data_IF_553562260721
#
_entry.id   IF_553562260721
#
_cell.length_a   1.000
_cell.length_b   1.000
_cell.length_c   1.000
_cell.angle_alpha   90.00
_cell.angle_beta   90.00
_cell.angle_gamma   90.00
#
_symmetry.space_group_name_H-M   'P 1'
#
loop_
_entity.id
_entity.type
_entity.pdbx_description
1 polymer ?
#
# COMPACT_ATOMS: atom_id res chain seq x y z
N UNK A 1 -12.24 -58.53 41.57
CA UNK A 1 -11.91 -60.17 40.74
C UNK A 1 -11.01 -59.58 39.86
N UNK A 2 -9.47 -59.40 39.73
CA UNK A 2 -9.06 -61.12 39.55
C UNK A 2 -9.36 -61.15 37.79
N UNK A 3 -8.65 -60.43 36.66
CA UNK A 3 -6.70 -60.94 36.72
C UNK A 3 -6.09 -60.63 35.61
N UNK A 4 -5.18 -60.07 35.67
CA UNK A 4 -3.99 -60.41 35.05
C UNK A 4 -3.41 -61.20 34.68
N UNK A 5 -2.65 -61.08 33.00
CA UNK A 5 -1.36 -62.15 32.56
C UNK A 5 -1.20 -61.39 31.63
N UNK A 6 -0.11 -61.11 31.67
CA UNK A 6 1.82 -61.20 31.58
C UNK A 6 1.71 -62.15 29.74
N UNK A 7 2.17 -61.11 29.00
CA UNK A 7 4.12 -61.15 28.88
C UNK A 7 4.56 -62.19 27.82
N UNK A 8 5.15 -62.33 26.94
CA UNK A 8 6.37 -62.51 26.73
C UNK A 8 6.89 -62.32 24.51
N UNK A 9 7.97 -61.48 24.60
CA UNK A 9 8.70 -61.25 23.90
C UNK A 9 8.88 -62.60 22.83
N UNK A 10 9.32 -61.87 21.46
CA UNK A 10 10.52 -62.98 20.82
C UNK A 10 11.28 -61.87 19.66
N UNK A 11 12.28 -61.46 20.14
CA UNK A 11 13.48 -60.73 19.43
C UNK A 11 13.92 -62.06 18.22
N UNK A 12 14.17 -61.90 16.99
CA UNK A 12 15.02 -62.47 16.00
C UNK A 12 15.47 -61.16 15.22
N UNK A 13 16.79 -60.96 15.12
CA UNK A 13 17.81 -60.46 14.31
C UNK A 13 17.68 -61.14 13.27
N UNK A 14 17.73 -60.20 11.95
CA UNK A 14 18.58 -60.82 10.83
C UNK A 14 18.84 -59.52 9.95
N UNK A 15 20.24 -59.35 9.76
CA UNK A 15 20.81 -58.28 9.21
C UNK A 15 21.03 -59.16 7.48
N UNK A 16 21.26 -57.97 6.67
CA UNK A 16 21.89 -58.04 5.18
C UNK A 16 20.66 -58.10 4.05
N UNK A 17 20.79 -56.86 3.89
CA UNK A 17 21.51 -56.68 2.22
C UNK A 17 20.85 -55.57 1.63
N UNK A 18 22.01 -55.03 0.84
CA UNK A 18 21.99 -53.65 0.31
C UNK A 18 21.11 -54.12 -1.34
N UNK A 19 20.82 -52.63 -1.85
CA UNK A 19 20.84 -52.00 -3.28
C UNK A 19 19.27 -52.16 -3.29
N UNK A 20 18.61 -51.75 -3.96
CA UNK A 20 17.62 -50.75 -5.12
C UNK A 20 17.31 -49.41 -4.43
N UNK A 21 17.97 -48.43 -5.55
CA UNK A 21 16.89 -46.99 -6.16
C UNK A 21 15.49 -47.00 -5.51
N UNK A 22 14.89 -46.26 -4.84
CA UNK A 22 13.67 -45.35 -4.65
C UNK A 22 13.55 -44.53 -4.86
N UNK A 23 13.31 -43.84 -6.28
CA UNK A 23 12.88 -42.64 -6.56
C UNK A 23 11.98 -42.19 -5.66
N UNK A 24 12.18 -40.95 -4.50
CA UNK A 24 11.25 -40.13 -4.04
C UNK A 24 11.19 -39.33 -5.62
N UNK A 25 9.95 -39.23 -6.20
CA UNK A 25 9.71 -38.16 -7.07
C UNK A 25 8.31 -37.85 -6.76
N UNK A 26 8.58 -36.70 -5.30
CA UNK A 26 7.52 -35.55 -5.25
C UNK A 26 8.76 -34.84 -4.58
N UNK A 27 8.86 -33.64 -5.54
CA UNK A 27 8.37 -31.81 -5.90
C UNK A 27 9.29 -31.57 -7.02
N UNK A 28 8.85 -32.95 -7.96
CA UNK A 28 9.16 -31.71 -9.52
C UNK A 28 8.31 -31.36 -10.34
N UNK A 29 6.81 -31.24 -10.08
CA UNK A 29 6.17 -30.33 -10.52
C UNK A 29 5.76 -29.35 -10.59
N UNK A 30 6.05 -28.93 -9.02
CA UNK A 30 5.93 -27.13 -8.85
C UNK A 30 7.17 -26.84 -9.04
N UNK A 31 8.17 -27.18 -8.78
CA UNK A 31 9.64 -26.65 -9.26
C UNK A 31 9.34 -26.26 -10.77
N UNK A 32 8.89 -27.14 -11.27
CA UNK A 32 8.74 -27.22 -13.34
C UNK A 32 8.44 -25.79 -13.80
N UNK A 33 6.79 -25.98 -12.64
CA UNK A 33 6.04 -24.74 -13.52
C UNK A 33 6.45 -23.42 -12.94
N UNK A 34 6.53 -23.43 -12.01
CA UNK A 34 7.30 -22.03 -11.10
C UNK A 34 8.57 -21.69 -12.03
N UNK A 35 9.65 -22.26 -12.36
CA UNK A 35 11.06 -22.51 -13.21
C UNK A 35 10.50 -22.28 -14.33
N UNK A 36 9.73 -22.82 -15.49
CA UNK A 36 9.49 -22.26 -16.69
C UNK A 36 8.99 -21.34 -16.68
N UNK A 37 8.43 -20.42 -15.70
CA UNK A 37 7.72 -19.09 -15.92
C UNK A 37 8.53 -17.96 -15.50
N UNK A 38 9.40 -18.15 -15.26
CA UNK A 38 11.15 -17.73 -14.84
C UNK A 38 12.13 -17.76 -15.79
N UNK A 39 12.03 -18.83 -16.92
CA UNK A 39 12.91 -18.57 -17.94
C UNK A 39 12.53 -18.33 -19.29
N UNK A 40 11.06 -17.63 -18.93
CA UNK A 40 10.21 -17.14 -20.04
C UNK A 40 10.92 -16.09 -20.86
N UNK A 41 11.35 -15.57 -22.03
CA UNK A 41 11.00 -14.13 -22.10
C UNK A 41 10.08 -13.57 -22.30
N UNK A 42 10.27 -11.99 -21.98
CA UNK A 42 8.63 -11.38 -22.19
C UNK A 42 7.66 -11.42 -22.87
N UNK A 43 8.06 -11.99 -24.04
CA UNK A 43 7.64 -11.79 -25.76
C UNK A 43 6.50 -13.38 -25.66
N UNK A 44 7.41 -14.31 -24.86
CA UNK A 44 6.60 -15.59 -24.33
C UNK A 44 5.63 -15.52 -23.50
N UNK A 45 5.74 -14.81 -22.60
CA UNK A 45 4.64 -14.12 -21.60
C UNK A 45 3.40 -13.40 -22.23
N UNK A 46 3.52 -12.36 -23.05
CA UNK A 46 2.65 -11.89 -24.14
C UNK A 46 1.67 -12.90 -24.73
N UNK A 47 2.76 -13.77 -25.23
CA UNK A 47 1.84 -14.56 -25.92
C UNK A 47 0.88 -15.84 -25.42
N UNK A 48 1.26 -15.87 -24.01
CA UNK A 48 0.61 -16.63 -22.72
C UNK A 48 -0.81 -16.33 -22.71
N UNK A 49 -0.38 -14.67 -22.16
CA UNK A 49 -1.14 -14.06 -21.52
C UNK A 49 -2.31 -13.60 -22.78
N UNK A 50 -2.25 -13.65 -23.77
CA UNK A 50 -3.29 -13.51 -25.31
C UNK A 50 -4.44 -14.38 -24.76
N UNK A 51 -5.73 -13.47 -24.94
CA UNK A 51 -6.95 -13.75 -24.86
C UNK A 51 -7.15 -14.38 -23.23
N UNK A 52 -6.81 -13.89 -22.28
CA UNK A 52 -6.82 -14.37 -21.18
C UNK A 52 -7.79 -13.48 -20.31
N UNK A 53 -8.64 -13.79 -19.20
CA UNK A 53 -8.41 -12.48 -18.04
C UNK A 53 -7.44 -12.35 -17.28
N UNK A 54 -7.22 -11.22 -16.00
CA UNK A 54 -6.88 -10.90 -15.13
C UNK A 54 -7.52 -10.25 -14.11
N UNK A 55 -7.57 -10.86 -13.35
CA UNK A 55 -8.60 -9.81 -11.84
C UNK A 55 -7.60 -9.32 -11.08
N UNK A 56 -7.65 -7.91 -10.93
CA UNK A 56 -7.15 -7.20 -10.06
C UNK A 56 -7.52 -6.54 -9.03
N UNK A 57 -7.70 -6.91 -7.76
CA UNK A 57 -8.13 -6.58 -6.46
C UNK A 57 -7.26 -5.85 -5.86
N UNK A 58 -8.00 -4.79 -5.62
CA UNK A 58 -7.76 -3.30 -4.60
C UNK A 58 -8.60 -2.44 -4.03
N UNK A 59 -8.57 -1.64 -3.45
CA UNK A 59 -9.60 -0.42 -2.47
C UNK A 59 -9.87 0.54 -3.70
N UNK A 60 -11.89 0.15 -3.57
CA UNK A 60 -12.16 0.71 -4.48
C UNK A 60 -12.69 1.98 -4.08
N UNK A 61 -12.72 2.85 -3.05
CA UNK A 61 -12.95 3.66 -2.60
C UNK A 61 -12.61 5.06 -3.20
N UNK A 62 -12.18 5.31 -4.47
CA UNK A 62 -11.49 6.10 -5.09
C UNK A 62 -12.42 5.97 -6.43
N UNK A 63 -13.49 6.78 -7.18
CA UNK A 63 -14.35 6.46 -8.56
C UNK A 63 -13.36 7.00 -9.33
N UNK A 64 -12.87 7.82 -9.14
CA UNK A 64 -11.80 8.23 -10.57
C UNK A 64 -11.05 7.31 -11.04
N UNK A 65 -10.09 6.67 -9.51
CA UNK A 65 -9.50 5.33 -10.13
C UNK A 65 -10.21 4.15 -10.29
N UNK A 66 -10.98 3.88 -9.81
CA UNK A 66 -12.31 2.75 -10.66
C UNK A 66 -12.12 2.88 -12.06
N UNK A 67 -12.73 4.05 -12.24
CA UNK A 67 -13.22 5.12 -13.63
C UNK A 67 -11.71 4.42 -14.92
N UNK A 68 -10.93 4.92 -14.17
CA UNK A 68 -9.86 5.13 -14.94
C UNK A 68 -9.12 3.55 -15.59
N UNK A 69 -8.66 3.05 -14.35
CA UNK A 69 -8.99 1.38 -14.31
C UNK A 69 -9.42 0.79 -15.44
N UNK A 70 -11.03 1.47 -15.63
CA UNK A 70 -11.95 0.39 -16.21
C UNK A 70 -12.26 0.78 -17.25
N UNK A 71 -11.91 2.09 -17.86
CA UNK A 71 -12.51 2.65 -18.89
C UNK A 71 -11.20 3.36 -19.81
N UNK A 72 -10.01 3.05 -19.04
CA UNK A 72 -8.59 3.87 -19.56
C UNK A 72 -7.42 2.60 -20.05
N UNK A 73 -7.15 2.28 -18.63
CA UNK A 73 -6.41 1.26 -18.41
C UNK A 73 -6.59 -0.26 -19.35
N UNK A 74 -7.82 -0.69 -18.58
CA UNK A 74 -8.32 -1.86 -19.26
C UNK A 74 -8.94 -2.19 -21.00
N UNK A 75 -9.12 -1.16 -21.68
CA UNK A 75 -8.96 -1.00 -22.58
C UNK A 75 -7.84 -1.18 -23.37
N UNK A 76 -6.61 -0.43 -22.93
CA UNK A 76 -4.99 -0.34 -23.77
C UNK A 76 -4.97 -1.70 -23.37
N UNK A 77 -5.06 -2.40 -22.49
CA UNK A 77 -4.58 -3.85 -22.32
C UNK A 77 -5.34 -5.25 -23.23
N UNK A 78 -6.45 -4.42 -23.53
CA UNK A 78 -7.53 -5.24 -24.42
C UNK A 78 -6.98 -5.40 -25.53
N UNK A 79 -6.99 -3.75 -26.12
CA UNK A 79 -5.88 -3.93 -27.73
C UNK A 79 -4.71 -3.77 -28.32
N UNK A 80 -3.74 -3.71 -26.35
CA UNK A 80 -2.56 -4.00 -27.20
C UNK A 80 -1.85 -5.82 -26.81
N UNK A 81 -2.53 -5.87 -25.74
CA UNK A 81 -2.59 -7.47 -25.56
C UNK A 81 -3.53 -8.86 -25.68
N UNK A 82 -4.97 -7.79 -25.93
CA UNK A 82 -5.80 -9.49 -25.57
C UNK A 82 -6.17 -9.71 -24.47
N UNK A 83 -5.88 -8.90 -23.32
CA UNK A 83 -5.96 -9.16 -22.09
C UNK A 83 -6.95 -8.61 -21.24
N UNK A 84 -7.89 -8.75 -21.11
CA UNK A 84 -9.23 -8.36 -20.24
C UNK A 84 -9.29 -8.41 -18.63
N UNK A 85 -8.95 -6.90 -18.35
CA UNK A 85 -8.40 -6.66 -16.82
C UNK A 85 -10.30 -6.69 -16.06
N UNK A 86 -9.98 -7.42 -15.02
CA UNK A 86 -11.62 -7.46 -14.38
C UNK A 86 -11.45 -6.71 -13.25
N UNK A 87 -11.42 -5.64 -12.73
CA UNK A 87 -11.02 -4.84 -11.15
C UNK A 87 -12.18 -5.56 -10.54
N UNK A 88 -11.63 -5.94 -9.16
CA UNK A 88 -12.42 -6.33 -7.83
C UNK A 88 -12.19 -5.58 -6.62
N UNK A 89 -13.32 -4.20 -6.63
CA UNK A 89 -12.99 -3.39 -5.38
C UNK A 89 -12.91 -4.67 -3.92
N UNK A 90 -12.05 -4.35 -3.33
CA UNK A 90 -12.54 -5.07 -2.13
C UNK A 90 -11.33 -4.15 -1.18
N UNK A 91 -11.56 -4.82 0.54
CA UNK A 91 -10.01 -4.22 1.23
C UNK A 91 -9.40 -5.02 1.05
N UNK A 92 -8.56 -4.60 1.78
CA UNK A 92 -6.83 -5.73 1.81
C UNK A 92 -7.10 -6.92 2.49
N UNK A 93 -7.68 -6.87 3.82
CA UNK A 93 -7.64 -8.00 4.84
C UNK A 93 -8.85 -8.62 4.21
N UNK A 94 -9.58 -8.70 3.39
CA UNK A 94 -10.96 -9.28 2.60
C UNK A 94 -9.67 -10.07 1.62
N UNK A 95 -9.26 -10.04 0.78
CA UNK A 95 -8.06 -9.91 -0.11
C UNK A 95 -7.04 -11.03 0.29
N UNK A 96 -6.51 -10.30 1.27
CA UNK A 96 -5.54 -11.42 2.08
C UNK A 96 -6.70 -12.79 2.95
N UNK A 97 -7.19 -12.56 3.31
CA UNK A 97 -8.04 -13.29 4.07
C UNK A 97 -8.86 -14.40 2.94
N UNK A 98 -8.88 -14.34 1.89
CA UNK A 98 -9.54 -15.42 0.60
C UNK A 98 -8.51 -15.80 0.18
N UNK A 99 -7.02 -15.18 0.03
CA UNK A 99 -6.47 -15.82 -0.91
C UNK A 99 -5.39 -16.55 0.24
N UNK A 100 -5.23 -16.15 1.48
CA UNK A 100 -5.11 -17.47 1.98
C UNK A 100 -6.19 -18.97 2.79
N UNK A 101 -7.11 -18.66 2.78
CA UNK A 101 -7.97 -19.59 2.40
C UNK A 101 -8.05 -20.22 1.00
N UNK A 102 -7.68 -19.42 -0.03
CA UNK A 102 -7.96 -20.42 -1.88
C UNK A 102 -6.66 -21.22 -1.40
N UNK A 103 -5.16 -20.58 -0.26
CA UNK A 103 -3.48 -21.23 -0.87
C UNK A 103 -3.75 -22.40 0.23
N UNK A 104 -4.50 -22.16 1.33
CA UNK A 104 -4.99 -23.73 2.59
C UNK A 104 -5.69 -24.61 1.97
N UNK A 105 -6.87 -24.03 1.07
CA UNK A 105 -7.72 -25.32 0.45
C UNK A 105 -6.73 -25.93 -0.74
N UNK A 106 -5.75 -25.43 -1.13
CA UNK A 106 -4.70 -26.18 -2.06
C UNK A 106 -5.50 -25.96 -3.94
N UNK A 107 -5.79 -24.89 -3.82
CA UNK A 107 -6.15 -24.16 -5.17
C UNK A 107 -4.85 -23.69 -6.01
N UNK A 108 -4.87 -23.88 -7.21
CA UNK A 108 -4.07 -24.11 -8.11
C UNK A 108 -4.06 -22.76 -8.88
N UNK A 109 -5.54 -22.69 -9.24
CA UNK A 109 -5.66 -21.44 -10.34
C UNK A 109 -6.77 -20.83 -9.30
N UNK A 110 -6.25 -19.92 -8.16
CA UNK A 110 -7.17 -18.60 -8.01
C UNK A 110 -7.65 -17.87 -8.38
N UNK A 111 -8.57 -17.42 -7.57
CA UNK A 111 -9.35 -16.27 -8.12
C UNK A 111 -8.65 -14.63 -8.21
N UNK A 112 -7.51 -14.52 -7.33
CA UNK A 112 -6.88 -13.48 -7.49
C UNK A 112 -5.08 -13.52 -8.23
N UNK A 113 -5.31 -12.23 -9.40
CA UNK A 113 -4.19 -12.84 -9.88
C UNK A 113 -3.43 -11.75 -9.78
N UNK A 114 -4.01 -10.05 -9.22
CA UNK A 114 -2.68 -8.78 -9.19
C UNK A 114 -3.66 -8.50 -7.57
N UNK A 115 -2.91 -8.07 -6.76
CA UNK A 115 -2.96 -7.34 -5.72
C UNK A 115 -2.75 -5.77 -5.32
N UNK A 116 -3.06 -4.80 -5.45
CA UNK A 116 -2.33 -3.57 -5.00
C UNK A 116 -2.50 -3.73 -3.25
N UNK A 117 -0.91 -3.59 -2.94
CA UNK A 117 -0.56 -3.79 -1.98
C UNK A 117 0.39 -2.70 -1.18
N UNK A 118 0.61 -2.93 0.05
CA UNK A 118 2.07 -1.89 0.57
C UNK A 118 2.04 -2.36 2.02
N UNK A 119 3.02 -2.06 2.53
CA UNK A 119 3.58 -2.17 4.20
C UNK A 119 3.48 -3.31 4.91
N UNK A 120 2.89 -3.41 5.89
CA UNK A 120 2.35 -4.54 7.00
C UNK A 120 1.62 -5.70 6.12
N UNK A 121 0.88 -5.04 5.33
CA UNK A 121 -0.05 -6.66 4.21
C UNK A 121 1.02 -7.42 3.44
N UNK A 122 2.38 -6.43 2.74
CA UNK A 122 2.68 -7.11 1.81
C UNK A 122 3.61 -7.70 2.78
N UNK A 123 4.55 -7.33 3.67
CA UNK A 123 5.29 -7.99 4.62
C UNK A 123 4.68 -9.30 4.69
N UNK A 124 3.39 -9.27 5.67
CA UNK A 124 2.29 -10.60 5.70
C UNK A 124 2.31 -11.05 4.74
N UNK A 125 1.93 -11.20 3.92
CA UNK A 125 1.35 -11.89 2.49
C UNK A 125 3.15 -12.30 1.88
N UNK A 126 3.89 -11.52 2.65
CA UNK A 126 5.39 -12.42 2.04
C UNK A 126 5.47 -13.57 2.60
N UNK A 127 5.99 -13.14 4.14
CA UNK A 127 6.62 -13.70 5.05
C UNK A 127 5.18 -15.37 4.88
N UNK A 128 4.34 -15.22 4.76
CA UNK A 128 3.70 -16.58 4.41
C UNK A 128 3.00 -17.12 3.27
N UNK A 129 3.93 -16.61 2.29
CA UNK A 129 4.50 -17.65 0.94
C UNK A 129 3.54 -17.50 0.23
N UNK A 130 2.26 -16.09 0.38
CA UNK A 130 0.92 -16.09 -0.48
C UNK A 130 1.37 -15.21 -1.95
N UNK A 131 2.49 -14.37 -1.90
CA UNK A 131 2.88 -13.54 -2.93
C UNK A 131 3.89 -14.91 -4.10
N UNK A 132 3.76 -14.72 -5.58
CA UNK A 132 4.29 -15.33 -6.40
C UNK A 132 6.15 -13.84 -6.58
N UNK A 133 6.76 -14.70 -6.88
CA UNK A 133 7.96 -13.61 -6.98
C UNK A 133 9.43 -14.59 -6.68
N UNK A 134 10.60 -13.94 -7.22
CA UNK A 134 10.79 -12.60 -7.66
C UNK A 134 9.96 -12.73 -9.22
N UNK A 135 9.28 -11.43 -9.28
CA UNK A 135 9.27 -11.07 -10.98
C UNK A 135 9.33 -9.71 -10.82
N UNK A 136 9.23 -8.29 -10.38
CA UNK A 136 10.02 -7.36 -10.71
C UNK A 136 11.50 -7.13 -11.74
N UNK A 137 12.60 -7.57 -11.41
CA UNK A 137 13.32 -7.54 -12.62
C UNK A 137 13.39 -7.90 -13.42
N UNK A 138 12.24 -8.66 -13.92
CA UNK A 138 11.93 -9.40 -15.28
C UNK A 138 10.89 -8.85 -16.52
N UNK A 139 10.22 -7.65 -15.33
CA UNK A 139 9.52 -6.46 -16.08
C UNK A 139 10.83 -5.47 -16.86
N UNK A 140 10.40 -5.14 -18.21
CA UNK A 140 11.59 -4.62 -19.30
C UNK A 140 11.01 -3.64 -19.11
N UNK A 141 9.86 -2.64 -18.72
CA UNK A 141 9.62 -1.45 -18.59
C UNK A 141 10.47 -0.74 -17.01
N UNK A 142 10.65 -1.95 -16.12
CA UNK A 142 11.09 -1.42 -14.74
C UNK A 142 12.58 -1.28 -14.94
N UNK A 143 13.21 -2.64 -16.03
CA UNK A 143 14.70 -2.01 -16.34
C UNK A 143 15.11 -0.94 -16.75
N UNK A 144 13.90 -0.37 -17.70
CA UNK A 144 14.41 0.46 -18.35
C UNK A 144 13.91 1.73 -17.75
N UNK A 145 12.74 1.90 -17.14
CA UNK A 145 12.21 3.21 -16.38
C UNK A 145 11.99 3.34 -15.36
N UNK A 146 12.72 2.57 -14.36
CA UNK A 146 12.53 2.57 -12.88
C UNK A 146 13.84 2.54 -12.13
N UNK A 147 14.55 2.89 -11.18
CA UNK A 147 15.30 3.30 -10.20
C UNK A 147 15.32 2.19 -9.43
N UNK A 148 15.88 0.69 -9.63
CA UNK A 148 15.90 -0.47 -8.81
C UNK A 148 16.93 -0.12 -8.09
N UNK A 149 16.95 0.78 -7.38
CA UNK A 149 18.61 0.95 -6.64
C UNK A 149 17.92 2.14 -5.23
N UNK A 150 16.61 2.85 -5.79
CA UNK A 150 16.17 3.78 -4.98
C UNK A 150 15.15 3.29 -3.56
N UNK A 151 15.86 3.66 -2.39
CA UNK A 151 14.54 2.37 -1.59
C UNK A 151 13.35 3.29 -1.26
N UNK A 152 12.57 4.11 -2.34
CA UNK A 152 11.15 4.18 -2.73
C UNK A 152 11.19 3.13 -3.31
N UNK A 153 11.69 2.46 -4.60
CA UNK A 153 11.37 1.03 -4.87
C UNK A 153 11.89 -0.54 -4.44
N UNK A 154 12.75 -0.57 -3.34
CA UNK A 154 13.62 -1.59 -2.93
C UNK A 154 12.87 -2.06 -1.75
N UNK A 155 12.31 -1.10 -0.54
CA UNK A 155 11.76 -0.73 0.46
C UNK A 155 10.10 -0.98 0.56
N UNK A 156 9.12 -1.28 1.13
CA UNK A 156 7.97 -1.13 1.21
C UNK A 156 7.89 -1.40 2.82
N UNK A 157 7.54 0.00 4.16
CA UNK A 157 7.73 0.28 4.98
C UNK A 157 9.24 0.03 5.64
N UNK A 158 10.36 0.32 5.01
CA UNK A 158 11.27 -0.50 5.22
C UNK A 158 11.51 -1.84 5.03
N UNK A 159 10.27 -2.68 4.98
CA UNK A 159 10.50 -3.75 4.47
C UNK A 159 10.90 -4.48 3.02
N UNK A 160 11.93 -4.97 2.55
CA UNK A 160 12.62 -5.87 2.06
C UNK A 160 11.79 -5.85 0.46
N UNK A 161 11.31 -5.47 -0.86
CA UNK A 161 10.55 -6.08 -1.45
C UNK A 161 11.11 -7.23 -2.27
N UNK A 162 12.04 -7.59 -2.45
CA UNK A 162 13.13 -8.77 -2.90
C UNK A 162 12.55 -8.87 -4.46
N UNK A 163 11.74 -8.15 -5.40
CA UNK A 163 10.95 -8.29 -6.37
C UNK A 163 10.01 -9.10 -6.33
N UNK A 164 9.00 -9.51 -5.39
CA UNK A 164 7.94 -10.01 -5.05
C UNK A 164 6.90 -8.90 -5.51
N UNK A 165 6.78 -7.89 -5.48
CA UNK A 165 5.79 -6.40 -6.47
C UNK A 165 6.67 -5.41 -6.88
N UNK A 166 6.26 -4.63 -7.95
CA UNK A 166 6.59 -3.73 -8.57
C UNK A 166 5.46 -2.33 -8.12
N UNK A 167 6.85 -1.37 -8.18
CA UNK A 167 5.67 -0.02 -8.01
C UNK A 167 5.09 0.45 -8.91
N UNK A 168 3.96 1.21 -8.11
CA UNK A 168 2.69 1.59 -9.19
C UNK A 168 2.55 2.91 -9.13
N UNK A 169 2.53 3.88 -7.91
CA UNK A 169 2.56 4.92 -8.02
C UNK A 169 3.11 5.49 -6.36
N UNK A 170 3.29 6.95 -6.19
CA UNK A 170 4.49 7.43 -5.60
C UNK A 170 2.78 8.37 -4.62
N UNK A 171 3.30 8.38 -3.37
CA UNK A 171 2.16 9.25 -2.60
C UNK A 171 2.57 9.78 -1.18
N UNK A 172 2.34 10.58 -0.70
CA UNK A 172 2.78 11.47 0.55
C UNK A 172 1.21 12.31 0.92
N UNK A 173 1.40 11.81 2.22
CA UNK A 173 0.24 12.68 3.50
C UNK A 173 -0.06 14.00 3.08
N UNK A 174 -0.37 14.83 2.71
CA UNK A 174 -1.20 15.97 2.94
C UNK A 174 -1.99 16.09 3.84
N UNK A 175 -2.30 17.80 4.19
CA UNK A 175 -3.49 18.43 5.53
C UNK A 175 -3.94 19.10 4.59
N UNK A 176 -5.41 19.12 4.49
CA UNK A 176 -6.47 20.14 3.17
C UNK A 176 -7.00 20.74 4.55
N UNK A 177 -6.92 22.38 3.98
CA UNK A 177 -7.85 23.21 4.82
C UNK A 177 -8.47 24.06 3.91
N UNK A 178 -9.87 25.09 4.26
CA UNK A 178 -10.27 25.79 3.25
C UNK A 178 -9.72 27.22 4.31
N UNK A 179 -8.84 28.02 3.19
CA UNK A 179 -8.19 28.98 3.83
C UNK A 179 -9.35 30.19 3.64
N UNK A 180 -10.37 30.28 3.40
CA UNK A 180 -11.89 31.37 3.85
C UNK A 180 -11.87 31.29 5.22
N UNK A 181 -12.21 29.82 5.60
CA UNK A 181 -12.74 29.12 6.47
C UNK A 181 -11.93 29.69 7.90
N UNK A 182 -10.61 28.75 7.37
CA UNK A 182 -9.22 28.69 8.03
C UNK A 182 -8.18 29.61 7.70
N UNK A 183 -8.31 30.75 7.82
CA UNK A 183 -6.54 31.44 7.52
C UNK A 183 -5.26 31.21 7.93
N UNK A 184 -5.18 30.61 9.31
CA UNK A 184 -4.54 30.02 9.71
C UNK A 184 -4.46 28.38 9.67
N UNK A 185 -3.09 27.71 9.11
CA UNK A 185 -2.71 26.40 9.42
C UNK A 185 -2.27 25.95 9.52
N UNK A 186 -1.92 24.87 10.21
CA UNK A 186 -1.07 24.50 11.73
C UNK A 186 -0.17 23.77 10.70
N UNK A 187 0.97 24.13 11.36
CA UNK A 187 2.24 23.64 10.41
C UNK A 187 3.27 22.70 11.42
N UNK A 188 3.03 22.06 12.56
CA UNK A 188 3.68 21.43 13.80
C UNK A 188 2.42 21.38 14.34
N UNK A 189 3.03 20.14 15.24
CA UNK A 189 1.95 19.41 16.14
C UNK A 189 1.71 20.85 17.57
N UNK A 190 2.51 21.20 17.72
CA UNK A 190 1.95 22.14 18.51
C UNK A 190 0.50 24.04 18.06
N UNK A 191 0.96 23.67 16.64
CA UNK A 191 0.17 24.69 16.23
C UNK A 191 -1.14 23.97 15.66
N UNK A 192 -1.47 22.83 15.71
CA UNK A 192 -2.44 21.65 15.69
C UNK A 192 -3.31 21.98 16.76
N UNK A 193 -2.51 21.74 17.70
CA UNK A 193 -3.06 21.75 19.48
C UNK A 193 -3.87 23.07 19.41
N UNK A 194 -3.06 24.25 19.04
CA UNK A 194 -3.64 25.72 19.11
C UNK A 194 -4.98 26.12 17.96
N UNK A 195 -4.70 25.04 16.96
CA UNK A 195 -5.80 24.93 16.10
C UNK A 195 -6.86 24.33 16.54
N UNK A 196 -6.87 23.28 17.08
CA UNK A 196 -8.06 22.28 17.52
C UNK A 196 -8.40 22.92 18.65
N UNK A 197 -8.02 23.89 19.53
CA UNK A 197 -8.70 24.71 20.40
C UNK A 197 -9.38 25.84 19.86
N UNK A 198 -8.45 26.32 19.21
CA UNK A 198 -9.74 27.47 18.37
C UNK A 198 -10.45 27.23 17.63
N UNK A 199 -10.83 25.77 16.64
CA UNK A 199 -12.06 25.13 16.45
C UNK A 199 -12.65 23.42 16.70
N UNK A 200 -13.14 24.00 17.70
CA UNK A 200 -13.45 22.47 19.12
C UNK A 200 -14.26 22.36 18.43
N UNK A 201 -14.14 20.90 18.18
CA UNK A 201 -15.49 20.18 17.83
C UNK A 201 -15.15 19.73 15.90
N UNK A 202 -14.38 20.46 15.57
CA UNK A 202 -14.31 20.87 13.80
C UNK A 202 -13.11 19.82 13.34
N UNK A 203 -11.93 19.45 14.30
CA UNK A 203 -11.32 18.60 13.44
C UNK A 203 -11.61 17.01 14.16
N UNK A 204 -10.96 16.37 13.10
CA UNK A 204 -10.69 14.78 13.56
C UNK A 204 -9.75 14.14 12.71
N UNK A 205 -9.83 13.06 12.60
CA UNK A 205 -9.01 11.89 11.59
C UNK A 205 -9.89 10.81 11.83
N UNK A 206 -9.39 9.62 10.76
CA UNK A 206 -10.03 8.44 10.48
C UNK A 206 -9.44 7.34 11.72
N UNK A 207 -10.52 6.85 11.91
CA UNK A 207 -10.07 5.74 13.42
C UNK A 207 -8.85 4.75 12.28
N UNK A 208 -8.13 4.45 13.59
CA UNK A 208 -7.33 3.08 12.96
C UNK A 208 -7.76 1.82 13.08
N UNK A 209 -7.74 0.84 12.25
CA UNK A 209 -7.18 1.06 11.05
C UNK A 209 -6.88 1.48 9.57
N UNK A 210 -7.66 2.29 9.76
CA UNK A 210 -8.04 3.09 8.28
C UNK A 210 -6.10 3.52 7.83
N UNK A 211 -6.06 3.30 6.64
CA UNK A 211 -4.35 3.96 6.44
C UNK A 211 -3.90 5.28 6.54
N UNK A 212 -4.88 6.04 6.06
CA UNK A 212 -4.96 7.73 6.34
C UNK A 212 -5.02 7.57 7.72
N UNK A 213 -5.77 7.26 8.67
CA UNK A 213 -5.96 7.69 10.04
C UNK A 213 -4.28 7.08 10.66
N UNK A 214 -3.84 5.96 10.65
CA UNK A 214 -2.99 5.37 10.81
C UNK A 214 -1.73 6.23 10.52
N UNK A 215 -1.42 6.63 9.62
CA UNK A 215 -0.69 7.44 8.73
C UNK A 215 -0.26 8.75 9.75
N UNK A 216 -1.73 9.53 9.69
CA UNK A 216 -1.82 10.65 10.41
C UNK A 216 -1.15 10.53 11.80
N UNK A 217 -1.53 9.18 12.52
CA UNK A 217 -1.02 9.12 14.33
C UNK A 217 0.63 8.94 13.58
N UNK A 218 0.91 7.92 12.81
CA UNK A 218 2.57 7.75 12.58
C UNK A 218 3.01 9.33 12.15
N UNK A 219 2.50 9.97 11.56
CA UNK A 219 3.13 11.91 11.97
C UNK A 219 3.30 12.78 12.65
N UNK A 220 2.26 12.44 13.50
CA UNK A 220 2.02 13.08 14.78
C UNK A 220 3.28 12.62 15.55
N UNK A 221 3.74 10.97 15.41
CA UNK A 221 4.97 10.23 16.16
C UNK A 221 5.72 10.74 16.12
N UNK A 222 6.30 10.66 14.40
CA UNK A 222 7.02 11.61 13.69
C UNK A 222 7.76 13.39 14.27
N UNK A 223 6.49 13.56 14.25
CA UNK A 223 6.78 15.16 14.71
C UNK A 223 6.86 15.56 16.24
N UNK A 224 6.61 14.38 17.20
CA UNK A 224 6.72 14.71 18.02
C UNK A 224 7.61 14.38 18.88
N UNK A 225 8.89 12.59 18.10
CA UNK A 225 9.32 11.77 18.73
C UNK A 225 10.47 12.34 18.08
N UNK A 226 10.78 12.43 16.71
CA UNK A 226 11.33 12.37 15.34
C UNK A 226 11.65 11.03 15.15
N UNK A 227 11.85 11.28 13.49
CA UNK A 227 11.29 9.55 13.27
C UNK A 227 12.64 8.49 12.79
N UNK A 228 13.92 9.24 12.68
CA UNK A 228 14.76 8.39 12.92
C UNK A 228 15.33 6.91 13.84
N UNK A 229 14.34 7.24 15.40
CA UNK A 229 14.43 6.74 16.08
C UNK A 229 13.99 5.04 15.98
N UNK A 230 13.03 5.23 15.29
CA UNK A 230 12.01 4.23 14.50
C UNK A 230 12.72 3.52 13.70
N UNK A 231 13.27 4.15 12.89
CA UNK A 231 14.05 3.00 11.39
C UNK A 231 14.22 1.73 11.25
N UNK A 232 15.00 1.68 12.83
CA UNK A 232 15.74 0.28 13.24
C UNK A 232 15.00 -0.20 14.36
N UNK A 233 13.87 0.42 14.86
CA UNK A 233 13.56 -0.45 15.63
C UNK A 233 12.24 -1.68 15.84
N UNK A 234 12.64 -2.76 16.54
CA UNK A 234 11.79 -3.51 16.30
C UNK A 234 10.37 -3.71 17.20
N UNK A 235 9.52 -4.80 16.48
CA UNK A 235 8.05 -4.43 16.83
C UNK A 235 7.64 -5.30 18.42
N UNK A 236 8.90 -4.80 19.48
CA UNK A 236 8.18 -5.02 20.83
C UNK A 236 6.95 -4.10 21.23
N UNK A 237 6.44 -4.53 21.53
CA UNK A 237 5.47 -3.67 21.80
C UNK A 237 5.34 -2.94 23.15
N UNK A 238 6.23 -2.98 24.39
CA UNK A 238 6.46 -2.15 25.14
C UNK A 238 8.07 -1.18 25.17
N UNK A 239 8.46 -1.61 24.61
CA UNK A 239 9.48 -1.11 23.50
C UNK A 239 8.93 0.34 22.65
N UNK A 240 7.57 -0.56 21.76
CA UNK A 240 7.36 0.79 21.00
C UNK A 240 6.21 1.63 21.93
N UNK A 241 5.95 0.92 23.07
CA UNK A 241 5.29 2.00 23.69
C UNK A 241 5.79 3.24 24.57
N UNK A 242 7.04 2.28 25.05
CA UNK A 242 7.80 3.98 25.52
C UNK A 242 8.33 4.94 24.79
N UNK A 243 8.57 4.19 23.58
CA UNK A 243 9.38 5.42 22.14
C UNK A 243 7.79 6.44 21.67
N UNK A 244 6.72 5.56 21.47
CA UNK A 244 5.48 6.52 21.36
C UNK A 244 4.88 7.82 22.61
N UNK A 245 4.76 7.17 23.66
CA UNK A 245 4.17 7.91 24.65
C UNK A 245 3.89 9.52 24.85
N UNK A 246 4.92 9.70 24.69
CA UNK A 246 4.84 11.44 23.97
C UNK A 246 3.67 11.62 22.91
N UNK A 247 3.98 11.08 22.12
CA UNK A 247 2.80 11.32 21.01
C UNK A 247 1.19 10.84 21.24
N UNK A 248 0.78 9.72 22.00
CA UNK A 248 -0.30 9.50 22.47
C UNK A 248 -0.27 10.00 23.80
N UNK A 249 0.04 10.65 24.13
CA UNK A 249 -0.13 11.57 25.39
C UNK A 249 -0.83 12.86 24.97
N UNK A 250 0.08 13.23 23.71
CA UNK A 250 -0.58 14.42 23.19
C UNK A 250 -1.98 14.12 22.25
N UNK A 251 -2.10 12.95 21.64
CA UNK A 251 -3.05 12.98 21.02
C UNK A 251 -4.86 12.48 21.99
N UNK A 252 -4.26 12.05 23.26
CA UNK A 252 -5.15 12.19 24.17
C UNK A 252 -5.99 13.73 25.08
N UNK A 253 -4.96 14.60 24.87
CA UNK A 253 -4.62 15.87 25.16
C UNK A 253 -5.42 16.06 24.24
N UNK A 254 -5.53 15.95 22.58
CA UNK A 254 -6.37 16.49 21.82
C UNK A 254 -7.52 16.15 22.15
N UNK A 255 -7.97 15.05 22.25
CA UNK A 255 -9.49 14.39 22.25
C UNK A 255 -10.49 15.45 22.77
N UNK A 256 -10.41 15.99 23.72
CA UNK A 256 -11.42 16.86 24.25
C UNK A 256 -12.51 18.17 23.30
N UNK A 257 -11.08 18.55 22.47
CA UNK A 257 -11.59 19.54 21.45
C UNK A 257 -11.83 18.66 20.05
N UNK A 258 -11.54 17.72 19.88
CA UNK A 258 -12.03 17.18 18.51
C UNK A 258 -13.28 16.64 18.18
N UNK A 259 -14.12 16.50 16.88
CA UNK A 259 -15.47 16.02 16.81
C UNK A 259 -15.34 14.89 17.79
N UNK A 260 -16.97 15.16 17.87
CA UNK A 260 -17.41 14.35 18.99
C UNK A 260 -16.91 13.79 20.22
N UNK A 261 -15.74 15.29 20.87
CA UNK A 261 -14.77 15.10 21.95
C UNK A 261 -13.89 13.94 22.18
N UNK A 262 -13.51 13.47 20.32
CA UNK A 262 -12.71 12.14 20.38
C UNK A 262 -13.26 10.74 21.06
N UNK A 263 -14.44 10.87 21.57
CA UNK A 263 -14.78 9.85 21.95
C UNK A 263 -15.50 8.28 20.94
N UNK A 264 -15.66 8.89 19.47
CA UNK A 264 -15.61 8.35 17.91
C UNK A 264 -14.84 9.19 17.22
N UNK A 265 -14.35 8.62 15.86
CA UNK A 265 -13.66 8.80 14.76
C UNK A 265 -14.39 8.60 13.52
N UNK A 266 -14.25 9.25 12.48
CA UNK A 266 -14.69 8.52 11.55
C UNK A 266 -14.06 7.26 11.21
N UNK A 267 -14.83 6.36 10.56
CA UNK A 267 -14.64 4.94 9.75
C UNK A 267 -13.25 4.86 8.75
N UNK A 268 -13.13 5.98 7.66
CA UNK A 268 -12.77 5.70 6.89
C UNK A 268 -12.29 7.35 6.64
N UNK A 269 -11.12 7.36 5.41
CA UNK A 269 -10.92 8.39 4.76
C UNK A 269 -11.66 9.32 3.93
N UNK A 270 -12.57 8.32 3.53
CA UNK A 270 -13.89 8.57 2.55
C UNK A 270 -14.67 9.46 3.16
N UNK A 271 -15.07 8.76 4.63
CA UNK A 271 -15.77 9.61 5.56
C UNK A 271 -15.46 10.87 5.73
N UNK A 272 -13.61 11.18 5.87
CA UNK A 272 -13.65 12.48 6.77
C UNK A 272 -13.85 12.73 5.58
N UNK A 273 -13.16 12.66 4.07
CA UNK A 273 -13.91 13.37 3.16
C UNK A 273 -14.78 14.07 3.15
N UNK A 274 -15.68 13.33 3.39
CA UNK A 274 -17.07 14.10 2.77
C UNK A 274 -17.71 14.83 4.12
N UNK A 275 -17.22 14.69 5.20
CA UNK A 275 -17.47 15.75 6.47
C UNK A 275 -16.80 16.70 6.17
N UNK A 276 -15.64 17.06 5.59
CA UNK A 276 -15.14 18.12 5.06
C UNK A 276 -15.30 18.93 4.01
N UNK A 277 -16.34 18.38 2.90
CA UNK A 277 -16.87 18.28 1.85
C UNK A 277 -18.33 19.30 2.23
N UNK A 278 -19.28 19.02 3.24
CA UNK A 278 -19.98 19.12 3.89
C UNK A 278 -20.05 20.09 4.80
N UNK A 279 -18.49 20.57 5.02
CA UNK A 279 -18.24 21.78 6.63
C UNK A 279 -18.14 20.99 7.85
N UNK A 280 -18.79 19.94 7.91
CA UNK A 280 -18.68 19.33 9.34
C UNK A 280 -17.30 19.60 9.88
N UNK A 281 -16.30 19.13 9.40
CA UNK A 281 -14.94 19.89 10.05
C UNK A 281 -14.24 20.37 9.13
N UNK A 282 -13.30 21.17 9.54
CA UNK A 282 -12.55 22.33 8.63
C UNK A 282 -11.17 21.66 8.58
N UNK A 283 -10.74 20.51 8.68
CA UNK A 283 -9.61 19.90 8.07
C UNK A 283 -9.96 18.29 7.96
N UNK A 284 -9.17 17.94 6.58
CA UNK A 284 -9.08 16.66 6.36
C UNK A 284 -7.12 16.23 5.80
N UNK A 285 -7.16 15.39 5.90
CA UNK A 285 -5.97 14.46 4.99
C UNK A 285 -6.03 13.62 3.97
N UNK A 286 -5.07 13.29 3.46
CA UNK A 286 -5.34 12.58 2.48
C UNK A 286 -4.02 11.98 2.22
N UNK A 287 -3.55 10.50 1.46
CA UNK A 287 -2.45 10.10 1.14
C UNK A 287 -2.02 10.48 -0.73
N UNK A 288 -3.60 11.32 -1.18
CA UNK A 288 -3.24 11.67 -2.24
C UNK A 288 -3.20 12.87 -2.81
N UNK A 289 -1.40 13.33 -2.63
CA UNK A 289 -1.07 14.63 -2.37
C UNK A 289 -1.93 16.02 -3.19
N UNK A 290 -2.08 15.21 -4.38
CA UNK A 290 -2.44 16.33 -5.48
C UNK A 290 -3.90 16.33 -5.61
N UNK A 291 -5.03 15.34 -4.60
CA UNK A 291 -6.65 14.98 -4.65
C UNK A 291 -7.08 16.32 -4.61
N UNK A 292 -6.55 16.89 -3.67
CA UNK A 292 -7.11 18.62 -3.90
C UNK A 292 -7.83 19.19 -4.97
N UNK A 293 -6.57 19.44 -5.70
CA UNK A 293 -7.10 19.96 -7.47
C UNK A 293 -7.99 19.17 -8.04
N UNK A 294 -8.05 17.94 -7.57
CA UNK A 294 -9.23 17.30 -8.25
C UNK A 294 -10.79 17.35 -8.08
N UNK A 295 -10.54 17.33 -6.27
CA UNK A 295 -11.99 18.07 -5.47
C UNK A 295 -12.39 18.97 -6.30
N UNK A 296 -11.22 20.35 -6.56
CA UNK A 296 -11.61 21.67 -6.37
C UNK A 296 -12.02 21.58 -8.17
N UNK A 297 -11.78 20.90 -9.01
CA UNK A 297 -11.84 21.06 -9.88
C UNK A 297 -13.34 20.42 -10.47
N UNK A 298 -13.66 19.11 -9.28
CA UNK A 298 -15.44 18.49 -10.09
C UNK A 298 -16.41 19.26 -8.79
N UNK A 299 -15.79 20.47 -8.33
CA UNK A 299 -16.41 21.22 -7.55
C UNK A 299 -17.42 20.89 -6.35
N UNK A 300 -16.54 19.73 -5.42
CA UNK A 300 -16.22 18.96 -4.05
C UNK A 300 -15.54 19.92 -3.39
N UNK A 301 -14.76 20.76 -3.72
CA UNK A 301 -13.99 21.75 -2.77
C UNK A 301 -14.48 22.65 -3.36
N UNK A 302 -14.18 23.94 -2.49
CA UNK A 302 -14.30 24.98 -2.28
C UNK A 302 -12.36 26.13 -3.44
N UNK A 303 -13.07 27.00 -4.26
CA UNK A 303 -11.51 27.41 -4.72
C UNK A 303 -10.69 28.13 -3.72
N UNK A 304 -10.73 27.89 -2.87
CA UNK A 304 -9.69 28.89 -1.50
C UNK A 304 -9.21 27.48 -0.66
N UNK A 305 -9.65 26.05 -1.06
CA UNK A 305 -9.26 24.67 -0.45
C UNK A 305 -7.78 24.95 -0.65
N UNK A 306 -6.51 24.38 0.06
CA UNK A 306 -5.46 24.15 -0.16
C UNK A 306 -4.75 22.74 1.04
N UNK A 307 -3.99 22.36 -0.05
CA UNK A 307 -3.30 21.32 1.01
C UNK A 307 -2.15 21.89 1.45
N UNK A 308 -1.58 21.50 2.98
CA UNK A 308 -0.30 21.78 3.32
C UNK A 308 0.21 20.81 3.89
N UNK A 309 1.88 20.41 4.42
CA UNK A 309 2.18 19.69 5.19
C UNK A 309 3.08 20.10 6.38
N UNK A 310 3.41 19.70 7.30
CA UNK A 310 4.19 20.30 8.27
C UNK A 310 5.61 20.90 8.31
N UNK A 311 5.96 21.77 8.68
CA UNK A 311 7.57 22.17 8.66
C UNK A 311 8.35 21.21 8.71
N UNK A 312 8.26 19.95 9.28
CA UNK A 312 9.30 18.85 9.45
C UNK A 312 9.26 18.09 8.17
N UNK A 313 8.21 18.14 7.78
CA UNK A 313 7.60 16.87 6.43
C UNK A 313 6.34 16.07 7.32
N UNK A 314 6.13 15.08 6.00
CA UNK A 314 5.24 14.41 5.88
C UNK A 314 5.35 13.13 5.79
N UNK A 315 4.87 12.15 6.04
CA UNK A 315 5.53 10.38 5.59
C UNK A 315 4.50 10.16 3.93
N UNK A 316 5.87 9.71 3.16
CA UNK A 316 5.54 9.49 1.89
C UNK A 316 5.74 7.82 1.60
N UNK A 317 4.94 7.16 0.97
CA UNK A 317 5.20 5.66 0.72
C UNK A 317 5.09 5.93 -1.12
N UNK A 318 5.88 4.58 -1.82
CA UNK A 318 5.34 3.87 -2.59
C UNK A 318 4.06 2.79 -2.47
N UNK A 319 3.27 2.71 -3.48
CA UNK A 319 1.95 1.58 -3.60
C UNK A 319 2.45 0.84 -4.74
N UNK A 320 2.59 -0.37 -4.77
CA UNK A 320 2.98 -1.27 -5.29
C UNK A 320 1.86 -2.59 -5.44
N UNK A 321 2.13 -3.27 -6.77
CA UNK A 321 1.52 -4.37 -7.33
C UNK A 321 2.24 -5.68 -6.95
N UNK A 322 1.85 -6.61 -6.29
CA UNK A 322 2.03 -7.82 -6.36
C UNK A 322 1.20 -8.77 -7.13
N UNK A 323 1.72 -10.16 -7.10
CA UNK A 323 1.19 -11.26 -8.41
C UNK A 323 0.42 -12.67 -6.89
N UNK A 324 -0.33 -12.73 -6.68
CA UNK A 324 -0.78 -14.10 -5.68
C UNK A 324 -0.27 -15.50 -6.11
N UNK A 325 0.21 -15.90 -5.09
CA UNK A 325 1.46 -17.04 -5.75
C UNK A 325 0.51 -18.32 -6.02
N UNK A 326 -1.25 -18.50 -5.96
CA UNK A 326 -1.70 -19.63 -6.63
C UNK A 326 -2.51 -18.83 -7.94
N UNK A 327 -2.02 -17.85 -8.39
CA UNK A 327 -2.64 -16.90 -9.71
C UNK A 327 -2.56 -18.19 -10.94
N UNK A 328 -3.84 -18.58 -11.50
CA UNK A 328 -3.84 -18.86 -12.68
C UNK A 328 -3.10 -18.25 -13.97
N UNK A 329 -2.87 -16.93 -13.75
CA UNK A 329 -2.62 -16.43 -14.77
C UNK A 329 -1.36 -15.53 -14.41
N UNK A 330 -0.41 -15.66 -14.05
CA UNK A 330 1.00 -14.95 -13.81
C UNK A 330 1.48 -14.57 -15.00
N UNK A 331 1.64 -14.72 -16.31
CA UNK A 331 1.98 -13.96 -17.49
C UNK A 331 1.22 -12.82 -17.76
N UNK A 332 -0.24 -13.27 -17.53
CA UNK A 332 -1.04 -11.92 -17.95
C UNK A 332 -0.76 -10.97 -16.71
N UNK A 333 -0.68 -11.42 -15.16
CA UNK A 333 -0.32 -10.29 -14.25
C UNK A 333 0.56 -9.72 -14.37
N UNK A 334 2.00 -10.70 -14.64
CA UNK A 334 3.26 -9.72 -15.62
C UNK A 334 3.35 -8.63 -16.91
N UNK A 335 2.35 -9.00 -17.23
CA UNK A 335 2.10 -8.20 -18.70
C UNK A 335 1.36 -7.19 -18.40
N UNK A 336 0.47 -6.81 -17.43
CA UNK A 336 -0.38 -5.72 -16.81
C UNK A 336 0.16 -5.13 -15.96
N UNK A 337 1.13 -5.59 -15.27
CA UNK A 337 2.34 -4.84 -14.46
C UNK A 337 2.99 -3.92 -15.23
N UNK A 338 3.69 -4.74 -15.96
CA UNK A 338 4.60 -4.31 -17.03
C UNK A 338 4.51 -3.37 -17.78
N UNK A 339 3.25 -3.11 -18.17
CA UNK A 339 2.25 -1.97 -18.71
C UNK A 339 1.94 -0.78 -17.92
N UNK A 340 1.58 -1.26 -16.81
CA UNK A 340 1.31 0.26 -15.64
C UNK A 340 2.72 0.74 -15.67
N UNK A 341 3.50 0.23 -16.23
CA UNK A 341 5.42 0.98 -15.99
C UNK A 341 5.63 1.57 -17.21
N UNK A 342 4.36 1.61 -17.72
CA UNK A 342 5.00 2.19 -19.25
C UNK A 342 4.85 3.84 -19.42
N UNK A 343 5.88 4.67 -20.05
CA UNK A 343 5.71 6.30 -19.53
C UNK A 343 4.28 6.47 -19.95
N UNK A 344 3.56 5.99 -21.21
CA UNK A 344 2.43 6.81 -21.26
C UNK A 344 1.35 5.93 -20.64
N UNK A 345 1.25 5.06 -19.76
CA UNK A 345 0.33 4.73 -18.61
C UNK A 345 0.83 5.79 -17.47
N UNK A 346 2.18 6.18 -17.12
CA UNK A 346 2.53 6.78 -15.61
C UNK A 346 2.32 8.20 -16.18
N UNK A 347 2.32 8.39 -17.51
CA UNK A 347 1.83 9.90 -18.07
C UNK A 347 0.38 10.52 -17.85
N UNK A 348 -0.43 9.63 -18.91
CA UNK A 348 -1.27 9.67 -18.47
C UNK A 348 -2.53 9.72 -16.77
N UNK A 349 -2.25 8.51 -16.50
CA UNK A 349 -2.37 8.51 -14.98
C UNK A 349 -1.88 10.05 -14.21
N UNK A 350 -0.75 10.15 -14.14
CA UNK A 350 -0.53 11.60 -13.83
C UNK A 350 -1.37 12.71 -13.84
N UNK A 351 -1.53 12.81 -15.30
CA UNK A 351 -2.31 13.88 -15.81
C UNK A 351 -3.78 14.06 -15.24
N UNK A 352 -4.23 12.67 -15.48
CA UNK A 352 -5.82 12.56 -15.04
C UNK A 352 -5.79 12.40 -14.06
N UNK A 353 -5.68 11.77 -13.03
CA UNK A 353 -5.36 11.17 -10.99
C UNK A 353 -4.29 11.83 -10.53
N UNK A 354 -3.40 12.40 -11.07
CA UNK A 354 -2.27 13.72 -10.53
C UNK A 354 -1.96 12.42 -9.20
N UNK A 355 -1.27 11.55 -9.57
CA UNK A 355 -0.89 10.35 -9.05
C UNK A 355 0.92 10.46 -9.46
N UNK A 356 1.80 10.88 -8.50
CA UNK A 356 2.82 11.04 -8.70
C UNK A 356 3.53 10.14 -9.36
N UNK A 357 4.55 10.04 -10.36
CA UNK A 357 4.87 8.93 -11.20
C UNK A 357 6.12 7.78 -10.34
N UNK A 358 6.11 6.57 -10.56
CA UNK A 358 7.44 6.08 -9.83
C UNK A 358 8.51 5.83 -11.46
N UNK A 359 8.57 6.62 -12.13
CA UNK A 359 9.23 6.42 -13.14
C UNK A 359 10.66 7.38 -12.81
N UNK A 360 12.36 6.79 -12.83
CA UNK A 360 12.92 7.92 -12.94
C UNK A 360 13.24 8.65 -14.20
N UNK A 361 13.11 10.18 -13.40
CA UNK A 361 13.45 10.83 -14.89
C UNK A 361 14.29 10.44 -16.01
N UNK A 362 15.70 10.75 -14.94
CA UNK A 362 17.25 10.54 -15.80
C UNK A 362 17.17 9.87 -16.92
N UNK A 363 15.71 8.18 -16.76
CA UNK A 363 15.94 7.36 -17.81
C UNK A 363 15.21 7.73 -18.70
N UNK A 364 13.94 8.54 -18.66
CA UNK A 364 12.96 9.29 -19.87
C UNK A 364 13.76 9.61 -20.99
N UNK A 365 13.39 9.53 -22.30
CA UNK A 365 13.43 10.24 -23.76
C UNK A 365 12.93 11.52 -22.98
N UNK A 366 13.75 12.52 -23.89
CA UNK A 366 13.00 14.17 -24.03
C UNK A 366 11.55 14.59 -24.32
N UNK A 367 10.99 13.14 -25.39
CA UNK A 367 9.62 13.20 -25.61
C UNK A 367 8.66 12.71 -24.50
N UNK A 368 9.31 11.68 -23.82
CA UNK A 368 8.56 11.31 -22.43
C UNK A 368 8.87 12.14 -21.23
N UNK A 369 9.97 13.04 -21.12
CA UNK A 369 10.06 14.10 -20.64
C UNK A 369 8.76 15.21 -20.67
N UNK A 370 8.98 15.34 -21.47
CA UNK A 370 7.54 16.84 -21.95
C UNK A 370 6.39 16.05 -21.73
N UNK A 371 5.75 15.16 -21.62
CA UNK A 371 4.73 14.25 -21.84
C UNK A 371 4.39 14.87 -20.06
N UNK A 372 5.34 14.19 -18.67
CA UNK A 372 4.92 14.69 -17.64
C UNK A 372 5.10 16.32 -17.04
N UNK A 373 6.07 16.84 -17.86
CA UNK A 373 6.16 18.37 -17.78
C UNK A 373 5.30 19.42 -18.05
N UNK A 374 4.21 18.96 -18.77
CA UNK A 374 2.86 19.52 -19.08
C UNK A 374 2.12 19.23 -18.39
N UNK A 375 2.04 18.74 -17.53
CA UNK A 375 0.75 18.23 -16.46
C UNK A 375 0.59 19.72 -15.49
N UNK A 376 -0.66 19.89 -15.02
CA UNK A 376 -0.75 20.96 -14.45
C UNK A 376 -1.16 20.19 -13.24
N UNK A 377 -0.85 21.06 -12.19
CA UNK A 377 -1.43 19.85 -10.96
C UNK A 377 -2.47 20.42 -10.26
N UNK A 378 -3.21 21.46 -10.98
CA UNK A 378 -4.09 22.69 -10.40
C UNK A 378 -3.87 23.44 -9.39
N UNK A 379 -5.04 23.86 -9.09
CA UNK A 379 -4.80 25.14 -7.75
C UNK A 379 -4.76 24.25 -6.29
N UNK A 380 -4.77 24.55 -4.86
CA UNK A 380 -4.60 24.03 -4.13
C UNK A 380 -3.88 23.29 -3.56
N UNK A 381 -2.99 22.89 -4.08
CA UNK A 381 -1.75 21.94 -4.21
C UNK A 381 -0.32 22.42 -3.83
N UNK A 382 0.46 21.47 -3.11
CA UNK A 382 1.77 21.86 -2.89
C UNK A 382 2.54 22.07 -4.12
N UNK A 383 3.72 22.68 -4.54
CA UNK A 383 4.18 22.13 -5.57
C UNK A 383 5.64 21.11 -4.90
N UNK A 384 5.33 20.32 -6.48
CA UNK A 384 6.02 19.05 -6.23
C UNK A 384 7.70 19.19 -5.33
N UNK A 385 8.23 19.68 -5.99
CA UNK A 385 9.79 20.20 -5.28
C UNK A 385 9.36 20.72 -4.19
N UNK A 386 8.46 21.10 -3.51
CA UNK A 386 8.29 21.87 -1.50
C UNK A 386 7.86 20.47 -1.53
N UNK A 387 6.95 19.58 -2.24
CA UNK A 387 6.33 18.25 -0.99
C UNK A 387 7.26 16.94 -1.12
N UNK A 388 8.20 17.17 -2.29
CA UNK A 388 9.29 16.09 -2.01
C UNK A 388 10.34 16.46 -1.19
N UNK A 389 10.68 17.57 -0.97
CA UNK A 389 12.16 18.27 -0.06
C UNK A 389 11.59 17.74 1.81
N UNK A 390 10.35 17.66 1.89
CA UNK A 390 9.71 16.83 2.96
C UNK A 390 9.46 15.90 3.48
N UNK A 391 9.82 15.08 2.26
CA UNK A 391 9.01 13.70 2.71
C UNK A 391 10.00 12.87 3.58
N UNK A 392 9.45 12.02 4.58
CA UNK A 392 9.67 11.40 5.64
C UNK A 392 9.28 10.20 4.95
N UNK A 393 10.29 9.14 5.47
CA UNK A 393 10.47 7.75 5.47
C UNK A 393 8.79 6.78 5.81
N UNK A 394 8.10 5.86 5.44
CA UNK A 394 7.70 5.15 6.32
C UNK A 394 7.69 4.53 7.49
N UNK A 395 7.28 4.45 8.27
CA UNK A 395 7.88 3.99 9.62
C UNK A 395 7.67 2.21 9.13
N UNK A 396 8.63 1.30 10.00
CA UNK A 396 8.94 -0.18 9.56
C UNK A 396 7.89 -0.61 9.95
N UNK A 397 7.16 -1.64 8.88
CA UNK A 397 5.99 -2.24 8.89
C UNK A 397 5.41 -3.48 9.97
N UNK A 398 6.51 -3.40 10.45
CA UNK A 398 6.55 -4.30 12.14
C UNK A 398 5.99 -3.36 13.18
N UNK A 399 5.84 -2.35 13.17
CA UNK A 399 5.77 -1.17 14.40
C UNK A 399 3.96 -0.74 13.93
N UNK A 400 3.65 -1.19 12.60
CA UNK A 400 2.44 -0.08 11.96
C UNK A 400 1.50 -1.55 13.00
N UNK A 401 0.98 -2.49 13.37
CA UNK A 401 -0.14 -2.77 13.81
C UNK A 401 0.05 -2.63 15.16
N UNK A 402 1.21 -3.16 15.57
CA UNK A 402 1.36 -2.88 16.78
C UNK A 402 1.44 -1.02 17.69
N UNK A 403 1.88 0.12 16.76
CA UNK A 403 1.35 1.52 17.58
C UNK A 403 -0.25 1.72 16.87
N UNK A 404 -0.71 0.94 16.12
CA UNK A 404 -2.43 0.74 16.12
C UNK A 404 -3.40 0.12 17.11
N UNK A 405 -2.57 -1.19 17.74
CA UNK A 405 -2.60 -1.27 19.46
C UNK A 405 -2.75 -0.63 20.40
N UNK A 406 -1.36 0.02 20.60
CA UNK A 406 -1.52 1.18 21.57
C UNK A 406 -2.20 2.24 21.59
N UNK A 407 -2.64 2.44 20.04
CA UNK A 407 -3.48 3.89 20.11
C UNK A 407 -4.94 3.27 20.31
N UNK A 408 -5.42 1.81 20.14
CA UNK A 408 -6.53 1.59 20.76
C UNK A 408 -6.97 1.90 21.88
N UNK A 409 -5.86 1.09 22.86
CA UNK A 409 -5.78 1.01 24.36
C UNK A 409 -5.69 2.54 24.76
N UNK A 410 -5.21 3.38 24.51
CA UNK A 410 -4.50 4.55 25.34
C UNK A 410 -5.18 5.72 24.53
N UNK A 411 -5.64 6.24 23.63
CA UNK A 411 -6.12 7.11 22.46
C UNK A 411 -7.37 6.82 22.23
N UNK A 412 -8.26 5.91 22.05
CA UNK A 412 -9.44 5.76 21.53
C UNK A 412 -10.01 5.88 22.46
N UNK A 413 -11.08 6.45 22.35
CA UNK A 413 -12.22 7.06 23.27
C UNK A 413 -11.80 6.94 24.62
N UNK A 414 -10.72 7.73 25.22
CA UNK A 414 -10.17 8.46 26.51
C UNK A 414 -10.79 9.30 26.79
#
# INVERSE_FOLDING_TARGET
MKKRISAALLAAVIALSMTACGNNEKPQEEKKQASETEEMSFDKLKEEAKGTAVTFYGWGGDEKLNDWLDNTFAPVMKEKYDITMERVPMDIDQVLSQLSGEIQAGEKDGRIDMIWINGENFRSAKENHMLYGPFADKLPNFQEYVDSKSEDVTLDFAYPIEGFEAPYGKAQIVMIADRLVTPDIPKSAEALKAFVQKYPGKVTYPALPDFTGSAFVRNIIYEICGYEQFLDMKGDKETVRAAVEPAMAYLRELNQYLWNEGKTFPDSSTTLDNMFADGEVVLNMTYDAYGTAVKIADGAYTQTTQSFQFDKGTIGNTNFMAIAANSGNKAGAMVAINEMLSPEIQADRYDTMKIIPVLDNSKLSGEQKAAFDKVDLGKGTIPQDELLSKRLPEMPAELVPVIEEIWAEEVAGK
#
